data_IF_640868223386
#
_entry.id   IF_640868223386
#
_cell.length_a   1.000
_cell.length_b   1.000
_cell.length_c   1.000
_cell.angle_alpha   90.00
_cell.angle_beta   90.00
_cell.angle_gamma   90.00
#
_symmetry.space_group_name_H-M   'P 1'
#
loop_
_entity.id
_entity.type
_entity.pdbx_description
1 polymer ?
#
# COMPACT_ATOMS: atom_id res chain seq x y z
N UNK A 1 -0.10 19.71 -19.73
CA UNK A 1 -0.23 17.94 -19.44
C UNK A 1 -1.03 17.00 -20.54
N UNK A 2 -2.43 17.03 -20.15
CA UNK A 2 -2.97 15.58 -20.78
C UNK A 2 -2.72 15.56 -22.63
N UNK A 3 -2.83 17.15 -22.71
CA UNK A 3 -2.29 16.87 -24.28
C UNK A 3 -0.89 16.82 -24.75
N UNK A 4 0.25 16.23 -24.02
CA UNK A 4 0.93 15.68 -23.83
C UNK A 4 1.75 13.90 -24.00
N UNK A 5 0.18 13.55 -23.87
CA UNK A 5 -0.04 11.94 -23.67
C UNK A 5 -1.14 11.48 -24.21
N UNK A 6 -2.12 12.36 -24.70
CA UNK A 6 -3.15 11.98 -25.77
C UNK A 6 -3.88 13.51 -26.60
N UNK A 7 -4.04 12.69 -27.67
CA UNK A 7 -4.46 13.47 -28.98
C UNK A 7 -5.66 13.98 -28.54
N UNK A 8 -6.00 15.58 -28.01
CA UNK A 8 -7.09 16.19 -27.52
C UNK A 8 -7.62 17.27 -29.18
N UNK A 9 -9.02 16.81 -29.27
CA UNK A 9 -9.43 17.89 -30.20
C UNK A 9 -10.46 18.65 -29.13
N UNK A 10 -10.72 20.20 -29.37
CA UNK A 10 -11.51 21.17 -28.50
C UNK A 10 -12.71 20.65 -29.05
N UNK A 11 -13.67 20.52 -28.13
CA UNK A 11 -15.16 20.28 -27.96
C UNK A 11 -15.29 21.50 -27.33
N UNK A 12 -15.76 22.39 -27.77
CA UNK A 12 -16.76 23.69 -27.31
C UNK A 12 -15.94 24.22 -25.79
N UNK A 13 -16.15 24.29 -24.86
CA UNK A 13 -15.25 24.52 -23.48
C UNK A 13 -14.23 23.29 -23.21
N UNK A 14 -14.82 22.17 -23.47
CA UNK A 14 -14.06 20.93 -23.54
C UNK A 14 -12.87 20.18 -24.53
N UNK A 15 -12.04 19.65 -24.12
CA UNK A 15 -11.32 18.49 -24.88
C UNK A 15 -11.57 17.77 -24.59
N UNK A 16 -11.46 16.38 -25.91
CA UNK A 16 -11.79 15.44 -25.94
C UNK A 16 -11.18 14.41 -26.87
N UNK A 17 -10.75 13.03 -26.41
CA UNK A 17 -9.99 12.19 -27.22
C UNK A 17 -9.90 10.83 -26.85
N UNK A 18 -9.66 10.20 -27.37
CA UNK A 18 -9.19 8.74 -27.23
C UNK A 18 -8.88 8.63 -25.69
N UNK A 19 -9.43 7.55 -25.01
CA UNK A 19 -8.97 7.56 -23.32
C UNK A 19 -7.55 6.57 -23.86
N UNK A 20 -6.13 7.14 -22.19
CA UNK A 20 -5.49 6.49 -22.59
C UNK A 20 -5.45 5.01 -21.04
N UNK A 21 -6.25 5.07 -20.95
CA UNK A 21 -6.36 3.55 -19.53
C UNK A 21 -7.56 2.41 -20.08
N UNK A 22 -7.97 2.61 -21.32
CA UNK A 22 -8.52 1.53 -21.84
C UNK A 22 -8.55 1.52 -23.36
N UNK A 23 -9.08 0.33 -24.55
CA UNK A 23 -9.09 0.68 -25.67
C UNK A 23 -9.84 1.39 -26.39
N UNK A 24 -10.17 1.84 -26.94
CA UNK A 24 -11.32 1.86 -27.48
C UNK A 24 -11.24 3.12 -28.92
N UNK A 25 -12.20 3.13 -29.90
CA UNK A 25 -12.18 3.71 -31.05
C UNK A 25 -13.01 4.81 -30.78
N UNK A 26 -14.06 4.74 -30.39
CA UNK A 26 -14.92 6.35 -30.53
C UNK A 26 -14.35 7.08 -29.25
N UNK A 27 -13.77 8.44 -29.05
CA UNK A 27 -13.65 9.15 -28.09
C UNK A 27 -14.01 9.70 -26.81
N UNK A 28 -14.09 8.59 -25.93
CA UNK A 28 -14.98 8.88 -24.57
C UNK A 28 -14.29 9.81 -23.14
N UNK A 29 -12.76 10.37 -23.43
CA UNK A 29 -12.49 10.59 -22.63
C UNK A 29 -12.32 11.96 -22.92
N UNK A 30 -12.58 13.00 -21.82
CA UNK A 30 -12.78 14.55 -21.72
C UNK A 30 -12.11 15.05 -20.60
N UNK A 31 -11.54 16.03 -21.27
CA UNK A 31 -10.40 17.19 -20.19
C UNK A 31 -11.61 18.39 -19.76
N UNK A 32 -11.80 18.78 -18.53
CA UNK A 32 -12.38 19.74 -17.88
C UNK A 32 -11.57 21.05 -17.73
N UNK A 33 -11.01 21.93 -18.14
CA UNK A 33 -10.06 22.95 -17.87
C UNK A 33 -10.23 23.62 -16.48
N UNK A 34 -12.31 24.02 -16.95
CA UNK A 34 -12.44 25.06 -15.59
C UNK A 34 -12.59 24.22 -14.36
N UNK A 35 -12.24 23.26 -13.91
CA UNK A 35 -12.15 22.47 -13.05
C UNK A 35 -10.85 21.31 -12.93
N UNK A 36 -10.18 21.81 -14.07
CA UNK A 36 -8.75 20.97 -14.30
C UNK A 36 -8.83 19.25 -13.48
N UNK A 37 -9.82 18.86 -14.43
CA UNK A 37 -9.94 17.45 -14.21
C UNK A 37 -10.61 16.87 -15.60
N UNK A 38 -10.27 15.54 -15.39
CA UNK A 38 -10.73 14.41 -16.57
C UNK A 38 -11.62 13.53 -16.51
N UNK A 39 -12.68 13.04 -16.83
CA UNK A 39 -13.40 11.79 -17.12
C UNK A 39 -13.51 10.89 -18.14
N UNK A 40 -13.49 9.46 -18.04
CA UNK A 40 -13.57 8.92 -19.33
C UNK A 40 -14.99 8.07 -19.42
N UNK A 41 -15.81 8.33 -20.12
CA UNK A 41 -17.61 7.82 -19.94
C UNK A 41 -17.15 6.07 -20.47
N UNK A 42 -16.16 5.87 -21.34
CA UNK A 42 -15.64 4.12 -21.43
C UNK A 42 -15.51 3.60 -19.95
N UNK A 43 -14.72 3.67 -19.71
CA UNK A 43 -13.87 3.09 -18.65
C UNK A 43 -14.22 3.80 -17.04
N UNK A 44 -14.84 5.03 -17.25
CA UNK A 44 -15.22 5.48 -15.77
C UNK A 44 -13.81 5.94 -14.77
N UNK A 45 -12.43 5.97 -15.72
CA UNK A 45 -11.23 6.94 -15.08
C UNK A 45 -11.61 8.35 -14.98
N UNK A 46 -11.51 8.99 -13.73
CA UNK A 46 -11.52 10.26 -13.12
C UNK A 46 -10.62 11.02 -12.87
N UNK A 47 -10.64 11.89 -12.43
CA UNK A 47 -9.37 12.92 -11.55
C UNK A 47 -8.74 13.91 -11.79
N UNK A 48 -8.12 14.41 -11.17
CA UNK A 48 -7.34 15.92 -11.27
C UNK A 48 -5.68 15.40 -12.35
N UNK A 49 -4.92 16.54 -12.20
CA UNK A 49 -3.67 16.56 -12.97
C UNK A 49 -3.01 15.17 -12.11
N UNK A 50 -3.01 15.04 -10.78
CA UNK A 50 -2.04 13.86 -9.74
C UNK A 50 -2.51 12.46 -10.55
N UNK A 51 -3.72 12.30 -10.46
CA UNK A 51 -4.51 11.22 -10.79
C UNK A 51 -4.24 11.08 -11.86
N UNK A 52 -4.19 11.58 -13.40
CA UNK A 52 -4.03 11.73 -13.85
C UNK A 52 -2.46 10.70 -14.26
N UNK A 53 -1.35 11.82 -13.48
CA UNK A 53 -0.09 11.17 -14.05
C UNK A 53 0.32 10.28 -13.38
N UNK A 54 -0.35 9.79 -12.26
CA UNK A 54 -0.46 8.45 -11.32
C UNK A 54 -0.47 7.27 -12.05
N UNK A 55 -2.09 7.42 -13.02
CA UNK A 55 -2.34 6.30 -13.84
C UNK A 55 -1.54 5.98 -14.90
N UNK A 56 -1.10 7.28 -15.72
CA UNK A 56 -1.29 6.92 -16.84
C UNK A 56 0.61 6.66 -16.96
N UNK A 57 1.33 7.03 -15.93
CA UNK A 57 2.73 6.31 -15.54
C UNK A 57 2.82 5.25 -14.29
N UNK A 58 1.58 4.72 -14.31
CA UNK A 58 1.59 3.84 -12.92
C UNK A 58 2.76 3.76 -11.94
N UNK A 59 2.88 5.17 -11.51
CA UNK A 59 3.49 6.07 -10.04
C UNK A 59 2.66 6.12 -8.52
N UNK A 60 3.66 6.46 -7.95
CA UNK A 60 2.86 6.46 -6.46
C UNK A 60 2.19 8.12 -6.96
N UNK A 61 1.46 8.27 -5.67
CA UNK A 61 1.53 9.83 -5.48
C UNK A 61 2.27 10.91 -5.52
N UNK A 62 3.15 10.58 -4.46
CA UNK A 62 4.20 11.92 -4.03
C UNK A 62 5.56 11.78 -5.35
N UNK A 63 5.59 10.71 -6.27
CA UNK A 63 6.36 10.65 -7.73
C UNK A 63 5.36 10.84 -8.44
N UNK A 64 4.14 11.22 -8.47
CA UNK A 64 3.63 11.95 -10.07
C UNK A 64 3.63 13.54 -9.12
N UNK A 65 3.12 13.89 -7.76
CA UNK A 65 3.26 15.50 -7.65
C UNK A 65 5.05 15.81 -8.05
N UNK A 66 5.98 15.02 -7.50
CA UNK A 66 7.57 15.47 -8.02
C UNK A 66 7.61 15.64 -9.21
N UNK A 67 7.34 14.92 -10.38
CA UNK A 67 6.95 14.77 -11.81
C UNK A 67 6.37 16.00 -12.15
N UNK A 68 5.48 16.49 -11.35
CA UNK A 68 4.44 18.09 -11.65
C UNK A 68 5.10 19.11 -11.21
N UNK A 69 5.75 19.17 -10.12
CA UNK A 69 6.33 19.80 -9.68
C UNK A 69 7.69 20.65 -10.49
N UNK A 70 8.69 19.72 -10.87
CA UNK A 70 9.57 19.57 -12.08
C UNK A 70 9.46 20.30 -13.25
N UNK A 71 8.00 19.81 -13.77
CA UNK A 71 7.69 20.01 -15.14
C UNK A 71 7.02 21.57 -14.72
N UNK A 72 6.62 22.08 -13.60
CA UNK A 72 6.20 23.13 -13.69
C UNK A 72 6.85 24.47 -13.06
N UNK A 73 8.25 24.01 -12.84
CA UNK A 73 9.30 24.52 -12.56
C UNK A 73 9.34 25.06 -10.96
N UNK A 74 8.23 24.19 -10.38
CA UNK A 74 8.17 24.58 -8.71
C UNK A 74 9.27 23.73 -8.23
N UNK A 75 9.50 23.96 -6.88
CA UNK A 75 10.41 23.31 -6.06
C UNK A 75 9.93 22.03 -5.74
N UNK A 76 10.73 20.82 -5.76
CA UNK A 76 10.18 19.70 -5.13
C UNK A 76 9.78 20.04 -3.52
N UNK A 77 8.23 19.12 -3.58
CA UNK A 77 7.87 19.37 -2.26
C UNK A 77 8.56 18.12 -1.47
N UNK A 78 9.22 18.99 -0.34
CA UNK A 78 10.11 18.06 0.43
C UNK A 78 8.69 17.63 1.14
N UNK A 79 9.06 16.73 1.39
CA UNK A 79 8.03 15.43 2.24
C UNK A 79 8.91 16.08 3.69
N UNK A 80 8.05 16.06 4.50
CA UNK A 80 8.13 16.21 5.62
C UNK A 80 9.01 15.43 6.32
N UNK A 81 10.32 15.88 6.47
CA UNK A 81 11.52 14.58 6.35
C UNK A 81 11.12 13.38 7.62
N UNK A 82 10.52 14.04 8.72
CA UNK A 82 9.76 13.32 9.82
C UNK A 82 9.05 12.17 9.25
N UNK A 83 7.69 12.85 8.68
CA UNK A 83 6.53 11.77 8.15
C UNK A 83 7.11 10.77 7.41
N UNK A 84 8.05 11.08 6.30
CA UNK A 84 8.41 10.23 5.52
C UNK A 84 9.41 9.01 6.04
N UNK A 85 10.38 9.71 6.49
CA UNK A 85 10.80 8.74 7.60
C UNK A 85 9.90 7.31 8.66
N UNK A 86 9.34 7.94 9.40
CA UNK A 86 8.21 7.33 9.72
C UNK A 86 7.60 6.32 9.32
N UNK A 87 7.08 6.82 7.84
CA UNK A 87 6.51 6.00 7.25
C UNK A 87 7.44 4.76 6.58
N UNK A 88 8.26 4.91 6.38
CA UNK A 88 9.47 3.84 5.77
C UNK A 88 9.86 3.02 6.85
N UNK A 89 9.91 3.27 7.72
CA UNK A 89 10.29 3.14 9.25
C UNK A 89 9.05 1.71 9.70
N UNK A 90 7.59 2.36 9.46
CA UNK A 90 6.76 1.35 9.48
C UNK A 90 6.21 0.65 8.81
N UNK A 91 6.88 1.05 7.07
CA UNK A 91 6.93 -0.64 6.39
C UNK A 91 7.69 -1.25 6.52
N UNK A 92 9.07 -1.17 6.87
CA UNK A 92 10.23 -1.95 7.52
C UNK A 92 9.47 -2.72 8.42
N UNK A 93 9.28 -2.23 9.85
CA UNK A 93 8.67 -2.98 10.59
C UNK A 93 7.49 -3.83 10.16
N UNK A 94 6.48 -3.88 9.48
CA UNK A 94 5.46 -4.40 8.76
C UNK A 94 5.96 -5.64 8.73
N UNK A 95 7.33 -5.50 7.51
CA UNK A 95 7.98 -6.59 6.58
C UNK A 95 8.61 -7.40 7.55
N UNK A 96 9.02 -6.93 8.94
CA UNK A 96 10.00 -7.77 10.19
C UNK A 96 8.90 -8.47 10.68
N UNK A 97 7.21 -7.87 10.99
CA UNK A 97 6.05 -9.06 11.37
C UNK A 97 6.02 -10.01 10.79
N UNK A 98 5.52 -9.25 9.13
CA UNK A 98 5.60 -10.78 8.35
C UNK A 98 6.76 -11.66 8.52
N UNK A 99 7.63 -11.86 8.75
CA UNK A 99 9.39 -12.50 8.83
C UNK A 99 8.88 -13.34 10.11
N UNK A 100 8.40 -12.10 11.22
CA UNK A 100 8.55 -12.95 12.70
C UNK A 100 7.05 -13.79 12.24
N UNK A 101 5.98 -13.80 12.19
CA UNK A 101 4.40 -14.32 11.98
C UNK A 101 5.18 -15.93 10.85
N UNK A 102 6.04 -16.12 9.50
CA UNK A 102 6.22 -16.84 9.07
C UNK A 102 7.22 -17.84 9.67
N UNK A 103 7.97 -17.11 10.99
CA UNK A 103 8.98 -18.06 11.43
C UNK A 103 8.39 -18.92 12.59
N UNK A 104 7.42 -18.07 13.22
CA UNK A 104 6.16 -18.67 14.12
C UNK A 104 5.93 -19.92 13.06
N UNK A 105 5.32 -19.77 11.48
CA UNK A 105 4.62 -20.69 11.87
C UNK A 105 5.65 -22.43 11.29
N UNK A 106 6.94 -21.51 11.29
CA UNK A 106 7.77 -23.06 10.54
C UNK A 106 8.31 -23.77 12.09
N UNK A 107 7.84 -22.92 13.16
CA UNK A 107 8.66 -23.53 14.82
C UNK A 107 7.97 -25.16 15.05
N UNK A 108 8.56 -25.47 15.79
CA UNK A 108 8.06 -26.99 16.39
C UNK A 108 6.99 -27.08 17.63
N UNK A 109 7.00 -25.78 17.99
CA UNK A 109 5.21 -26.02 18.73
C UNK A 109 4.22 -26.51 18.11
N UNK A 110 3.26 -27.05 18.96
CA UNK A 110 2.13 -27.98 18.51
C UNK A 110 1.31 -26.68 17.95
N UNK A 111 0.88 -25.56 18.02
CA UNK A 111 -0.02 -24.74 17.72
C UNK A 111 0.33 -24.28 16.18
N UNK A 112 2.13 -23.90 15.86
CA UNK A 112 2.28 -23.93 14.54
C UNK A 112 2.46 -24.83 14.02
N UNK A 113 2.40 -26.39 14.63
CA UNK A 113 1.60 -27.70 13.47
C UNK A 113 0.21 -27.64 13.18
N UNK A 114 -0.60 -27.41 14.14
CA UNK A 114 -2.09 -26.84 13.51
C UNK A 114 -2.07 -25.71 12.42
N UNK A 115 -1.66 -25.03 12.82
CA UNK A 115 -1.75 -23.40 11.86
C UNK A 115 -1.19 -24.17 10.47
N UNK A 116 -0.09 -24.96 10.43
CA UNK A 116 0.26 -25.38 8.99
C UNK A 116 -1.20 -26.75 8.28
N UNK A 117 -1.33 -27.54 9.37
CA UNK A 117 -2.39 -28.56 9.19
C UNK A 117 -3.70 -27.79 8.80
N UNK A 118 -3.95 -26.67 9.42
CA UNK A 118 -5.44 -25.96 8.85
C UNK A 118 -4.79 -25.18 7.32
N UNK A 119 -3.75 -24.97 6.36
CA UNK A 119 -3.54 -24.29 5.88
C UNK A 119 -3.46 -25.48 4.32
N UNK A 120 -2.61 -26.29 4.69
CA UNK A 120 -3.01 -28.11 4.22
C UNK A 120 -4.55 -28.08 3.69
N UNK A 121 -5.35 -28.54 4.90
CA UNK A 121 -6.60 -28.67 4.45
C UNK A 121 -7.57 -27.78 3.66
N UNK A 122 -6.70 -26.44 3.55
CA UNK A 122 -7.17 -25.65 2.89
C UNK A 122 -7.15 -25.43 1.45
N UNK A 123 -6.59 -26.56 1.36
CA UNK A 123 -5.67 -26.61 -0.44
C UNK A 123 -4.05 -25.98 -0.28
N UNK A 124 -3.60 -25.51 0.60
CA UNK A 124 -2.31 -24.80 0.19
C UNK A 124 -1.40 -25.48 0.00
N UNK A 125 -0.07 -26.19 -0.69
CA UNK A 125 0.90 -26.50 -0.62
C UNK A 125 2.08 -25.62 0.13
N UNK A 126 3.18 -26.33 0.57
CA UNK A 126 4.24 -25.60 1.30
C UNK A 126 4.67 -25.12 0.46
N UNK A 127 4.91 -25.12 -0.91
CA UNK A 127 5.46 -23.93 -2.13
C UNK A 127 4.90 -22.81 -1.65
N UNK A 128 3.72 -22.41 -1.81
CA UNK A 128 2.54 -21.82 -1.82
C UNK A 128 2.49 -21.11 -0.29
N UNK A 129 2.58 -22.06 0.99
CA UNK A 129 2.81 -20.87 1.68
C UNK A 129 4.17 -20.25 2.05
N UNK A 130 5.57 -20.62 1.59
CA UNK A 130 6.48 -20.39 1.47
C UNK A 130 6.09 -18.94 0.36
N UNK A 131 5.78 -19.53 -0.60
CA UNK A 131 5.80 -18.00 -1.86
C UNK A 131 5.35 -17.25 -1.40
N UNK A 132 3.80 -17.43 -0.42
CA UNK A 132 3.10 -15.61 0.33
C UNK A 132 3.60 -15.49 1.26
N UNK A 133 4.52 -16.31 2.08
CA UNK A 133 5.00 -16.02 3.39
C UNK A 133 4.04 -16.37 4.59
N UNK A 134 3.21 -16.98 4.27
CA UNK A 134 1.86 -17.39 5.26
C UNK A 134 2.36 -17.36 6.75
N UNK A 135 1.93 -16.87 7.48
CA UNK A 135 2.27 -17.15 8.93
C UNK A 135 1.45 -17.51 9.97
N UNK A 136 1.67 -17.61 11.12
CA UNK A 136 0.93 -17.46 12.69
C UNK A 136 0.82 -17.01 13.24
N UNK A 137 0.85 -16.02 13.89
CA UNK A 137 0.34 -15.07 15.09
C UNK A 137 0.66 -16.08 16.71
N UNK A 138 1.75 -16.50 17.72
CA UNK A 138 1.45 -16.93 18.58
C UNK A 138 0.17 -16.60 19.52
N UNK A 139 0.01 -17.07 20.54
CA UNK A 139 -0.77 -17.00 21.77
C UNK A 139 0.15 -16.23 22.99
N UNK A 140 0.89 -15.33 22.26
CA UNK A 140 1.70 -14.74 23.16
C UNK A 140 1.17 -13.17 22.90
N UNK A 141 0.84 -12.50 23.56
CA UNK A 141 0.60 -11.00 22.84
C UNK A 141 1.77 -9.71 22.94
N UNK A 142 3.03 -10.27 23.53
CA UNK A 142 3.94 -9.57 23.78
C UNK A 142 4.93 -10.09 22.77
N UNK A 143 5.39 -11.51 22.52
CA UNK A 143 6.22 -11.28 21.67
C UNK A 143 6.75 -10.94 20.30
N UNK A 144 5.60 -10.43 19.31
CA UNK A 144 6.23 -9.56 18.78
C UNK A 144 6.41 -8.39 18.73
N UNK A 145 5.62 -7.54 20.36
CA UNK A 145 6.12 -6.57 20.96
C UNK A 145 7.90 -6.23 20.74
N UNK A 146 8.33 -7.67 21.52
CA UNK A 146 9.37 -7.72 22.03
C UNK A 146 10.71 -7.61 20.98
N UNK A 147 10.25 -8.48 20.27
CA UNK A 147 10.71 -9.08 19.12
C UNK A 147 11.57 -7.24 17.96
N UNK A 148 10.11 -6.49 18.01
CA UNK A 148 10.57 -5.10 17.39
C UNK A 148 11.12 -4.60 18.06
N UNK A 149 11.58 -4.28 19.47
CA UNK A 149 11.98 -3.82 20.01
C UNK A 149 13.64 -4.54 19.96
N UNK A 150 13.52 -5.15 19.96
CA UNK A 150 14.83 -6.15 19.59
C UNK A 150 15.54 -5.62 18.32
N UNK A 151 14.76 -5.41 17.52
CA UNK A 151 15.35 -5.07 16.35
C UNK A 151 15.75 -3.57 16.42
N UNK A 152 15.27 -2.55 17.58
CA UNK A 152 15.28 -1.15 17.30
C UNK A 152 14.52 -0.44 17.18
N UNK A 153 13.40 -0.62 17.26
CA UNK A 153 11.93 -0.26 16.65
C UNK A 153 11.82 0.79 18.05
N UNK A 154 11.49 2.20 17.81
CA UNK A 154 10.98 2.87 18.86
C UNK A 154 9.47 2.68 19.45
N UNK A 155 8.83 3.39 20.28
CA UNK A 155 7.60 3.51 20.82
C UNK A 155 6.74 4.07 19.28
N UNK A 156 7.06 5.32 18.97
CA UNK A 156 6.50 5.63 18.22
C UNK A 156 5.85 5.01 16.96
N UNK A 157 7.25 4.80 16.41
CA UNK A 157 7.32 3.59 15.15
C UNK A 157 6.23 2.51 15.73
N UNK A 158 6.23 1.93 16.58
CA UNK A 158 5.36 0.80 17.14
C UNK A 158 3.91 1.50 17.22
N UNK A 159 3.72 2.31 17.55
CA UNK A 159 2.07 3.24 18.00
C UNK A 159 1.86 3.25 16.51
N UNK A 160 2.12 3.87 15.74
CA UNK A 160 2.07 4.04 14.18
C UNK A 160 1.91 2.94 13.06
N UNK A 161 2.75 1.95 13.61
CA UNK A 161 2.42 0.55 12.64
C UNK A 161 0.70 -0.02 12.64
N UNK A 162 0.17 0.79 13.67
CA UNK A 162 -1.35 -0.31 13.69
C UNK A 162 -1.36 -1.50 14.35
N UNK A 163 -0.32 -2.43 14.65
CA UNK A 163 0.05 -3.89 15.06
C UNK A 163 -0.25 -3.80 16.29
N UNK A 164 -0.22 -2.74 17.60
CA UNK A 164 -0.50 -3.12 18.73
C UNK A 164 -1.51 -1.85 19.02
N UNK A 165 -2.31 -2.27 20.34
CA UNK A 165 -2.92 -1.30 20.84
C UNK A 165 -2.36 -1.74 22.62
N UNK A 166 -3.03 -0.28 23.06
CA UNK A 166 -3.33 -0.35 24.75
C UNK A 166 -4.41 -0.80 25.42
N UNK A 167 -4.22 -1.38 26.63
CA UNK A 167 -5.48 -1.77 27.22
C UNK A 167 -5.69 -0.36 28.31
N UNK A 168 -6.64 -0.74 29.14
CA UNK A 168 -7.16 0.16 29.81
C UNK A 168 -6.06 0.88 31.10
N UNK A 169 -5.63 -0.52 31.56
CA UNK A 169 -4.55 -0.24 32.24
C UNK A 169 -2.85 -0.08 31.49
N UNK A 170 -2.90 0.61 30.40
CA UNK A 170 -1.94 0.72 29.80
C UNK A 170 -0.42 -0.40 29.41
N UNK A 171 -1.21 -1.52 29.37
CA UNK A 171 0.04 -2.77 28.94
C UNK A 171 -0.39 -2.73 27.36
N UNK A 172 0.62 -2.83 26.44
CA UNK A 172 0.91 -2.93 24.55
C UNK A 172 0.59 -4.86 24.51
N UNK A 173 -0.48 -4.82 23.81
CA UNK A 173 -0.42 -6.13 23.54
C UNK A 173 -0.91 -6.41 21.49
N UNK A 174 -0.35 -7.11 21.03
CA UNK A 174 -0.68 -7.42 19.66
C UNK A 174 -1.88 -7.39 19.09
N UNK A 175 -2.33 -7.03 18.44
CA UNK A 175 -4.07 -7.03 17.73
C UNK A 175 -3.80 -8.08 17.14
N UNK A 176 -2.50 -9.17 16.35
CA UNK A 176 -2.86 -10.68 16.43
C UNK A 176 -2.42 -11.30 17.06
N UNK A 177 -2.86 -12.40 17.60
CA UNK A 177 -2.62 -13.56 18.94
C UNK A 177 -3.45 -14.51 18.10
N UNK A 178 -2.76 -16.13 18.38
CA UNK A 178 -3.72 -17.66 18.20
C UNK A 178 -4.54 -17.58 16.99
N UNK A 179 -3.60 -16.87 15.50
CA UNK A 179 -4.47 -17.03 14.53
C UNK A 179 -3.57 -17.00 13.27
N UNK A 180 -3.74 -17.98 12.30
CA UNK A 180 -3.35 -18.10 10.57
C UNK A 180 -2.89 -16.59 9.96
N UNK A 181 -2.11 -16.79 9.44
CA UNK A 181 -1.72 -14.64 8.82
C UNK A 181 -1.18 -15.36 7.61
N UNK A 182 -2.01 -14.21 6.78
CA UNK A 182 -1.64 -13.55 5.71
C UNK A 182 -0.77 -12.19 5.51
N UNK A 183 0.13 -12.23 4.79
CA UNK A 183 0.54 -10.77 5.11
C UNK A 183 -0.12 -10.02 3.67
#
# INVERSE_FOLDING_TARGET
LVGSYVQLKRKGRLYGGLCPFHSEKTPSFYVYPDTQSFYCFGCQAAGDAISFVKKINNISSGEAIKMLASRAGMPEPQEDDKTGRLRSRVLSMNKEAARFFHACLNSTVEEARQARAYWRRRGLDDKTIVRFGLGYAPNDGQALYQYLRDKGYNQQELDASGLFKRSQSGRIYCLFWKRVMTP
#
